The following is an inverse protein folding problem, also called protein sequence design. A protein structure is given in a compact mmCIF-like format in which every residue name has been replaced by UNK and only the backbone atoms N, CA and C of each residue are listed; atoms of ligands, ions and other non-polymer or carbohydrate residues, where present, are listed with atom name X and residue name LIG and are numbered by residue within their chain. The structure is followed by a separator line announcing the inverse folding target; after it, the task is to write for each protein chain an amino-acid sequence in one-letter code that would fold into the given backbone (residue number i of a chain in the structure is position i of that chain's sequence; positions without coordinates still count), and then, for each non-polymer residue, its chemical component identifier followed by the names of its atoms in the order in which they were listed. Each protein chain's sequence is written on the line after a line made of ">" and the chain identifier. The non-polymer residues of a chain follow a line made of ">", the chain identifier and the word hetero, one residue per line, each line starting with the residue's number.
data_IF_748479932538
#
_entry.id   IF_748479932538
#
_cell.length_a   1.000
_cell.length_b   1.000
_cell.length_c   1.000
_cell.angle_alpha   90.00
_cell.angle_beta   90.00
_cell.angle_gamma   90.00
#
_symmetry.space_group_name_H-M   'P 1'
#
loop_
_entity.id
_entity.type
_entity.pdbx_description
1 polymer ?
#
# COMPACT_ATOMS: atom_id res chain seq x y z
N UNK A 1 11.67 5.38 13.59
CA UNK A 1 10.19 5.81 14.67
C UNK A 1 9.22 5.47 13.79
N UNK A 2 8.34 4.66 14.25
CA UNK A 2 6.86 4.41 13.53
C UNK A 2 5.43 5.75 13.81
N UNK A 3 4.84 6.28 12.86
CA UNK A 3 4.75 7.42 13.60
C UNK A 3 3.24 7.44 14.32
N UNK A 4 3.29 6.30 14.98
CA UNK A 4 2.34 5.67 16.12
C UNK A 4 2.96 6.09 17.32
N UNK A 5 4.09 6.64 17.41
CA UNK A 5 4.64 6.57 18.79
C UNK A 5 4.69 8.06 19.39
N UNK A 6 4.18 9.65 18.75
CA UNK A 6 4.36 10.64 18.99
C UNK A 6 3.11 10.80 20.15
N UNK A 7 4.11 11.75 20.64
CA UNK A 7 3.20 12.48 22.12
C UNK A 7 1.87 13.57 21.50
N UNK A 8 1.27 13.56 22.60
CA UNK A 8 0.30 14.58 22.57
C UNK A 8 1.00 15.91 22.08
N UNK A 9 2.46 15.92 22.49
CA UNK A 9 2.52 17.70 22.09
C UNK A 9 3.41 17.59 20.54
N UNK A 10 3.89 16.51 19.95
CA UNK A 10 4.25 16.40 18.81
C UNK A 10 3.07 16.57 17.83
N UNK A 11 2.03 15.87 17.93
CA UNK A 11 0.47 15.87 17.48
C UNK A 11 0.54 17.12 17.07
N UNK A 12 0.19 17.96 18.39
CA UNK A 12 -0.17 19.43 18.37
C UNK A 12 0.50 20.00 17.55
N UNK A 13 1.76 20.01 17.89
CA UNK A 13 2.81 20.60 16.79
C UNK A 13 2.54 20.54 15.54
N UNK A 14 2.85 19.72 15.01
CA UNK A 14 2.75 19.01 13.79
C UNK A 14 1.10 19.38 13.09
N UNK A 15 -0.34 19.54 13.85
CA UNK A 15 -1.62 20.12 13.26
C UNK A 15 -1.12 21.44 13.88
N UNK A 16 -0.41 22.14 14.17
CA UNK A 16 -0.03 23.93 13.91
C UNK A 16 0.56 24.30 12.82
N UNK A 17 1.23 23.45 12.41
CA UNK A 17 2.13 23.43 10.90
C UNK A 17 0.81 23.80 9.62
N UNK A 18 -0.45 23.38 9.90
CA UNK A 18 -1.44 23.51 8.83
C UNK A 18 -2.90 24.05 9.12
N UNK A 19 -2.77 24.14 10.61
CA UNK A 19 -4.11 24.76 11.13
C UNK A 19 -3.89 25.99 13.02
N UNK A 20 -4.42 26.76 11.93
CA UNK A 20 -4.12 28.36 12.65
C UNK A 20 -5.47 28.23 13.85
N UNK A 21 -4.65 28.28 15.30
CA UNK A 21 -6.09 28.89 16.47
C UNK A 21 -6.27 26.87 16.43
N UNK A 22 -7.56 26.93 17.12
CA UNK A 22 -8.11 25.34 17.92
C UNK A 22 -7.42 24.66 18.63
N UNK A 23 -6.50 25.74 19.49
CA UNK A 23 -6.02 24.82 20.43
C UNK A 23 -6.45 23.44 21.71
N UNK A 24 -7.45 24.00 22.04
CA UNK A 24 -8.50 23.04 22.16
C UNK A 24 -8.74 21.64 21.63
N UNK A 25 -9.29 21.86 20.18
CA UNK A 25 -9.78 20.64 19.36
C UNK A 25 -8.50 19.98 19.14
N UNK A 26 -6.91 20.81 19.11
CA UNK A 26 -5.99 20.16 18.77
C UNK A 26 -5.51 19.64 19.78
N UNK A 27 -5.29 19.46 20.75
CA UNK A 27 -5.50 18.74 22.21
C UNK A 27 -6.27 17.61 22.36
N UNK A 28 -7.46 18.00 21.73
CA UNK A 28 -8.60 16.63 22.31
C UNK A 28 -8.21 15.29 20.98
N UNK A 29 -7.92 15.97 20.07
CA UNK A 29 -7.60 14.67 19.23
C UNK A 29 -6.35 14.03 19.31
N UNK A 30 -5.34 15.42 19.67
CA UNK A 30 -4.34 14.19 20.32
C UNK A 30 -3.79 13.61 21.22
N UNK A 31 -4.50 13.82 22.25
CA UNK A 31 -4.67 12.90 23.77
C UNK A 31 -5.44 11.49 23.11
N UNK A 32 -6.90 11.60 22.10
CA UNK A 32 -7.68 10.68 21.32
C UNK A 32 -6.79 9.52 20.84
N UNK A 33 -5.76 10.23 20.05
CA UNK A 33 -5.18 9.45 19.32
C UNK A 33 -3.67 8.50 20.10
N UNK A 34 -3.50 9.67 21.29
CA UNK A 34 -2.09 8.81 22.47
C UNK A 34 -3.15 7.76 22.99
N UNK A 35 -4.22 7.98 23.39
CA UNK A 35 -5.05 7.02 23.86
C UNK A 35 -5.22 5.60 23.21
N UNK A 36 -5.16 5.80 21.93
CA UNK A 36 -5.08 4.45 21.14
C UNK A 36 -3.72 3.68 21.11
N UNK A 37 -2.98 4.52 21.07
CA UNK A 37 -1.31 3.91 21.14
C UNK A 37 -1.16 3.32 22.76
N UNK A 38 -1.74 4.38 23.67
CA UNK A 38 -1.61 3.41 25.12
C UNK A 38 -2.46 2.11 24.90
N UNK A 39 -3.64 1.78 24.48
CA UNK A 39 -4.31 0.85 24.79
C UNK A 39 -3.59 -0.06 23.83
N UNK A 40 -2.44 -0.26 23.18
CA UNK A 40 -1.90 -1.27 22.17
C UNK A 40 -0.78 -1.90 23.10
N UNK A 41 -0.78 -0.81 24.25
CA UNK A 41 0.19 -1.17 25.35
C UNK A 41 -0.18 -1.91 26.08
N UNK A 42 -1.76 -2.39 26.16
CA UNK A 42 -2.43 -3.17 27.32
C UNK A 42 -2.05 -4.24 27.26
N UNK A 43 -2.54 -5.31 28.39
CA UNK A 43 -2.60 -6.55 28.14
C UNK A 43 -4.13 -7.20 27.76
N UNK A 44 -4.33 -7.81 27.36
CA UNK A 44 -5.39 -8.47 26.48
C UNK A 44 -6.65 -8.29 26.73
N UNK A 45 -6.74 -8.98 28.71
CA UNK A 45 -7.88 -8.68 29.00
C UNK A 45 -8.37 -7.07 29.41
N UNK A 46 -7.86 -5.81 29.87
CA UNK A 46 -7.62 -5.07 29.90
C UNK A 46 -7.87 -4.23 28.95
N UNK A 47 -7.31 -4.67 27.54
CA UNK A 47 -7.72 -3.78 26.18
C UNK A 47 -9.22 -4.15 25.81
N UNK A 48 -9.71 -5.12 25.99
CA UNK A 48 -11.24 -5.40 25.07
C UNK A 48 -12.05 -4.21 26.45
N UNK A 49 -11.58 -4.06 27.53
CA UNK A 49 -12.45 -3.19 28.33
C UNK A 49 -12.22 -1.72 27.55
N UNK A 50 -10.90 -1.06 26.96
CA UNK A 50 -10.89 0.30 26.70
C UNK A 50 -10.98 0.52 25.59
N UNK A 51 -12.77 1.47 25.46
CA UNK A 51 -13.20 1.28 23.77
C UNK A 51 -12.27 2.63 23.19
N UNK A 52 -11.85 2.92 22.06
CA UNK A 52 -11.93 4.07 21.25
C UNK A 52 -12.56 5.41 21.98
N UNK A 53 -12.10 6.52 22.11
CA UNK A 53 -13.02 7.62 22.71
C UNK A 53 -13.08 8.63 21.70
N UNK A 54 -14.47 8.48 20.87
CA UNK A 54 -14.96 9.29 19.84
C UNK A 54 -15.46 10.93 20.19
N UNK A 55 -15.04 11.39 19.26
CA UNK A 55 -14.77 13.04 19.47
C UNK A 55 -16.12 13.59 18.20
N UNK A 56 -16.77 14.91 18.74
CA UNK A 56 -17.65 15.56 18.40
C UNK A 56 -17.11 17.15 18.53
N UNK A 57 -17.11 17.34 17.19
CA UNK A 57 -16.67 18.80 17.19
C UNK A 57 -17.65 20.02 16.80
N UNK A 58 -17.99 20.67 17.87
CA UNK A 58 -18.57 21.82 17.57
C UNK A 58 -18.05 23.15 17.30
N UNK A 59 -18.66 23.88 16.46
CA UNK A 59 -18.40 25.07 16.04
C UNK A 59 -18.78 25.68 14.67
N UNK A 60 -18.60 26.97 14.05
CA UNK A 60 -19.21 27.44 12.86
C UNK A 60 -18.53 26.51 11.82
N UNK A 61 -19.36 26.69 10.59
CA UNK A 61 -18.87 26.40 8.86
C UNK A 61 -16.88 27.59 8.57
N UNK A 62 -16.22 26.52 8.06
CA UNK A 62 -14.86 27.17 7.57
C UNK A 62 -13.79 27.09 8.93
N UNK A 63 -14.10 26.76 10.08
CA UNK A 63 -13.06 26.87 11.18
C UNK A 63 -12.23 25.55 11.16
N UNK A 64 -12.17 24.55 10.16
CA UNK A 64 -11.18 23.76 9.87
C UNK A 64 -11.58 22.37 10.72
N UNK A 65 -12.42 22.28 11.46
CA UNK A 65 -12.59 21.29 12.38
C UNK A 65 -12.30 19.60 10.57
N UNK A 66 -12.72 19.89 9.56
CA UNK A 66 -12.71 19.04 8.68
C UNK A 66 -11.37 18.47 8.20
N UNK A 67 -10.43 19.95 8.33
CA UNK A 67 -9.28 19.84 8.56
C UNK A 67 -8.54 19.40 9.45
N UNK A 68 -8.78 19.47 10.88
CA UNK A 68 -8.31 18.83 11.97
C UNK A 68 -8.10 17.04 11.65
N UNK A 69 -9.36 16.47 11.48
CA UNK A 69 -9.21 15.35 10.72
C UNK A 69 -8.61 14.85 10.29
N UNK A 70 -8.75 15.02 8.81
CA UNK A 70 -7.95 14.66 7.53
C UNK A 70 -6.49 14.94 8.00
N UNK A 71 -5.91 16.40 8.51
CA UNK A 71 -4.31 16.12 8.82
C UNK A 71 -4.36 15.40 10.05
N UNK A 72 -4.59 14.68 10.92
CA UNK A 72 -4.34 13.71 11.88
C UNK A 72 -4.16 12.58 11.29
N UNK A 73 -5.41 11.99 10.01
CA UNK A 73 -5.05 11.30 9.73
C UNK A 73 -3.66 10.70 8.52
N UNK A 74 -3.51 11.93 8.12
CA UNK A 74 -2.37 12.04 7.34
C UNK A 74 -0.77 11.59 8.12
N UNK A 75 -0.89 12.63 9.42
CA UNK A 75 0.22 12.05 10.49
C UNK A 75 0.48 10.85 10.79
N UNK A 76 -0.65 9.82 10.86
CA UNK A 76 -0.30 8.73 11.61
C UNK A 76 -0.72 7.94 10.50
N UNK A 77 -0.62 8.10 9.18
CA UNK A 77 -1.00 7.58 8.17
C UNK A 77 -2.31 5.99 8.02
N UNK A 78 -3.12 6.93 8.66
CA UNK A 78 -4.21 6.21 9.14
C UNK A 78 -5.68 6.18 7.45
N UNK A 79 -6.15 5.54 7.51
CA UNK A 79 -7.34 5.86 6.09
C UNK A 79 -8.19 6.57 6.75
N UNK A 80 -8.87 6.85 6.16
CA UNK A 80 -10.12 8.17 6.39
C UNK A 80 -11.08 8.64 5.25
N UNK A 81 -12.25 8.49 5.72
CA UNK A 81 -12.83 8.99 5.08
C UNK A 81 -14.11 9.80 5.40
N UNK A 82 -14.45 11.00 4.25
CA UNK A 82 -15.15 12.42 4.65
C UNK A 82 -16.48 11.32 4.63
N UNK A 83 -17.52 11.67 5.35
CA UNK A 83 -19.42 11.16 5.25
C UNK A 83 -19.86 12.23 5.75
N UNK A 84 -20.89 12.36 4.91
CA UNK A 84 -22.23 13.76 5.17
C UNK A 84 -23.69 12.29 5.68
N UNK A 85 -23.93 13.00 6.84
CA UNK A 85 -24.95 12.41 7.71
C UNK A 85 -26.07 12.05 7.07
N UNK A 86 -26.30 13.03 5.92
CA UNK A 86 -27.93 13.39 5.64
C UNK A 86 -27.99 12.41 3.53
N UNK A 87 -26.80 12.03 3.80
CA UNK A 87 -26.66 10.31 2.51
C UNK A 87 -27.43 9.73 3.06
N UNK A 88 -27.83 9.03 4.41
CA UNK A 88 -28.20 7.75 4.90
C UNK A 88 -29.79 8.28 5.54
N UNK A 89 -30.07 9.33 5.22
CA UNK A 89 -31.74 9.28 5.84
C UNK A 89 -32.78 8.94 4.41
N UNK A 90 -33.76 8.40 4.87
CA UNK A 90 -34.64 7.99 4.35
C UNK A 90 -35.00 9.06 3.12
N UNK A 91 -35.44 10.00 3.16
CA UNK A 91 -35.65 11.34 1.71
C UNK A 91 -34.33 11.54 0.62
N UNK A 92 -33.11 10.52 0.87
CA UNK A 92 -32.54 10.95 0.20
C UNK A 92 -31.31 10.17 -0.82
N UNK A 93 -31.72 8.71 -0.54
CA UNK A 93 -31.27 8.07 -1.87
C UNK A 93 -32.17 6.23 -1.47
N UNK A 94 -32.35 5.88 -2.00
CA UNK A 94 -32.97 4.42 -1.97
C UNK A 94 -31.91 3.62 -2.71
N UNK A 95 -30.59 3.68 -1.37
CA UNK A 95 -29.03 2.89 -2.14
C UNK A 95 -28.05 3.15 -1.52
N UNK A 96 -27.40 4.37 -0.50
CA UNK A 96 -26.37 4.12 0.10
C UNK A 96 -26.78 3.55 1.90
N UNK A 97 -26.12 2.05 1.70
CA UNK A 97 -26.21 1.74 3.45
C UNK A 97 -24.66 2.20 3.84
N UNK A 98 -25.17 2.46 5.48
CA UNK A 98 -24.16 3.06 6.63
C UNK A 98 -23.18 1.91 6.41
N UNK A 99 -23.36 0.71 5.78
CA UNK A 99 -21.99 -0.09 6.10
C UNK A 99 -21.32 0.04 5.07
N UNK A 100 -21.26 1.56 3.86
CA UNK A 100 -20.80 1.81 2.64
C UNK A 100 -19.69 2.94 3.51
N UNK A 101 -19.90 3.40 4.35
CA UNK A 101 -19.02 4.25 5.10
C UNK A 101 -17.72 3.05 5.41
N UNK A 102 -18.05 1.58 5.71
CA UNK A 102 -17.01 0.72 5.94
C UNK A 102 -15.58 0.62 4.87
N UNK A 103 -16.95 0.08 3.83
CA UNK A 103 -16.33 -0.38 2.66
C UNK A 103 -15.54 0.68 1.68
N UNK A 104 -15.79 1.91 2.08
CA UNK A 104 -14.92 3.20 1.40
C UNK A 104 -13.49 3.56 2.32
N UNK A 105 -13.91 2.99 3.76
CA UNK A 105 -12.44 2.83 4.70
C UNK A 105 -11.31 1.86 4.38
N UNK A 106 -12.43 0.61 3.91
CA UNK A 106 -11.63 -0.45 3.47
C UNK A 106 -10.86 -0.16 2.31
N UNK A 107 -11.03 0.32 1.27
CA UNK A 107 -11.00 0.41 -0.12
C UNK A 107 -9.15 1.45 -0.02
N UNK A 108 -9.60 2.84 1.08
CA UNK A 108 -8.49 3.33 1.38
C UNK A 108 -7.43 2.95 2.25
N UNK A 109 -8.37 2.26 3.07
CA UNK A 109 -6.62 1.56 3.70
C UNK A 109 -5.70 0.33 2.54
N UNK A 110 -6.56 -0.48 1.52
CA UNK A 110 -5.74 -1.26 0.47
C UNK A 110 -4.85 -0.24 -0.33
N UNK A 111 -5.52 1.25 -0.17
CA UNK A 111 -4.33 1.75 -1.40
C UNK A 111 -3.53 2.24 -1.10
N UNK A 112 -3.43 2.88 0.59
CA UNK A 112 -1.96 2.61 1.22
C UNK A 112 -1.39 1.98 1.31
N UNK A 113 -1.73 0.72 1.87
CA UNK A 113 -0.70 -0.19 1.53
C UNK A 113 -0.24 -0.86 0.19
N UNK A 114 -0.96 -0.90 -0.65
CA UNK A 114 -0.64 -0.87 -2.29
C UNK A 114 0.53 0.05 -2.38
N UNK A 115 0.17 1.18 -2.48
CA UNK A 115 1.06 2.39 -2.57
C UNK A 115 2.49 1.66 -1.81
N UNK A 116 2.52 1.43 -0.71
CA UNK A 116 3.39 1.52 0.27
C UNK A 116 4.32 0.34 -0.33
N UNK A 117 4.12 -0.95 -0.46
CA UNK A 117 3.97 -2.30 -1.38
C UNK A 117 4.66 -2.15 -2.80
N UNK A 118 3.97 -1.38 -3.47
CA UNK A 118 4.50 -0.88 -4.91
C UNK A 118 5.70 -0.11 -5.02
N UNK A 119 6.16 0.72 -3.71
CA UNK A 119 7.11 1.32 -3.66
C UNK A 119 8.61 0.22 -2.78
N UNK A 120 8.27 -0.33 -2.58
CA UNK A 120 9.29 -1.19 -1.74
C UNK A 120 9.88 -2.35 -2.97
N UNK A 121 9.30 -2.59 -3.98
CA UNK A 121 9.43 -3.57 -5.43
C UNK A 121 9.47 -2.73 -6.16
N UNK A 122 9.45 -1.24 -6.52
CA UNK A 122 10.03 -0.49 -7.40
C UNK A 122 11.37 -0.72 -8.07
N UNK A 123 12.09 -0.65 -7.22
CA UNK A 123 13.76 -0.74 -8.12
C UNK A 123 13.96 -1.95 -8.65
N UNK A 124 13.15 -3.25 -7.81
CA UNK A 124 13.64 -4.47 -8.36
C UNK A 124 13.03 -4.83 -9.76
N UNK A 125 11.61 -4.21 -9.66
CA UNK A 125 10.82 -4.22 -11.16
C UNK A 125 11.01 -3.21 -12.44
N UNK A 126 11.94 -2.06 -11.72
CA UNK A 126 12.66 -1.49 -12.66
C UNK A 126 13.81 -1.94 -13.44
N UNK A 127 14.77 -3.00 -12.82
CA UNK A 127 15.70 -3.54 -13.02
C UNK A 127 15.18 -4.82 -13.65
N UNK A 128 14.40 -5.63 -13.76
CA UNK A 128 13.66 -6.34 -14.39
C UNK A 128 13.05 -5.71 -15.54
N UNK A 129 12.26 -4.87 -15.66
CA UNK A 129 12.00 -4.30 -16.95
C UNK A 129 12.68 -4.01 -18.10
N UNK A 130 13.93 -3.39 -17.20
CA UNK A 130 14.64 -2.99 -18.13
C UNK A 130 15.73 -3.96 -18.65
N UNK A 131 16.63 -4.97 -18.04
CA UNK A 131 16.47 -6.21 -18.54
C UNK A 131 16.03 -6.90 -19.41
N UNK A 132 14.60 -6.92 -19.54
CA UNK A 132 13.71 -7.66 -20.38
C UNK A 132 13.41 -6.48 -21.57
N UNK A 133 13.71 -5.58 -21.45
CA UNK A 133 13.82 -4.49 -22.72
C UNK A 133 15.42 -4.33 -23.50
N UNK A 134 16.29 -4.74 -22.75
CA UNK A 134 17.62 -4.71 -23.00
C UNK A 134 17.28 -6.04 -23.51
N UNK A 135 16.96 -7.60 -23.45
CA UNK A 135 16.73 -8.53 -24.33
C UNK A 135 15.76 -8.16 -25.39
N UNK A 136 14.81 -7.68 -25.66
CA UNK A 136 14.44 -7.22 -26.29
C UNK A 136 15.14 -6.45 -28.12
N UNK A 137 15.91 -5.88 -27.38
CA UNK A 137 16.45 -4.33 -28.31
C UNK A 137 17.54 -5.04 -28.73
N UNK A 138 18.87 -6.09 -27.80
CA UNK A 138 19.65 -6.60 -28.53
C UNK A 138 19.40 -8.18 -27.92
N UNK A 139 18.72 -8.96 -29.20
CA UNK A 139 18.13 -10.47 -29.01
C UNK A 139 19.99 -11.25 -28.56
N UNK A 140 19.96 -12.06 -27.64
CA UNK A 140 21.11 -13.14 -27.83
C UNK A 140 21.14 -13.98 -28.81
N UNK A 141 22.52 -14.68 -29.08
CA UNK A 141 22.34 -15.72 -30.18
C UNK A 141 21.36 -16.84 -29.40
N UNK A 142 20.29 -17.50 -29.98
CA UNK A 142 19.60 -18.36 -29.43
C UNK A 142 20.94 -19.68 -30.11
N UNK A 143 21.10 -20.83 -28.37
CA UNK A 143 21.74 -21.91 -29.04
C UNK A 143 20.86 -22.60 -29.63
N UNK A 144 21.22 -23.08 -31.03
CA UNK A 144 20.46 -24.14 -31.57
C UNK A 144 20.75 -25.43 -30.70
N UNK A 145 19.66 -25.58 -29.95
CA UNK A 145 19.62 -26.91 -29.76
C UNK A 145 20.12 -28.32 -30.59
N UNK A 146 21.04 -28.65 -30.41
CA UNK A 146 21.69 -29.40 -31.51
C UNK A 146 20.72 -30.79 -31.37
N UNK A 147 20.00 -31.16 -32.49
CA UNK A 147 19.12 -32.04 -32.55
C UNK A 147 18.92 -32.91 -31.63
N UNK A 148 17.50 -33.52 -30.94
CA UNK A 148 17.18 -34.22 -30.29
C UNK A 148 16.48 -34.99 -31.09
N UNK A 149 16.90 -36.44 -31.31
CA UNK A 149 15.95 -37.37 -32.25
C UNK A 149 14.49 -37.50 -31.71
N UNK A 150 13.22 -37.26 -32.62
CA UNK A 150 12.40 -36.90 -32.22
C UNK A 150 12.02 -38.34 -31.49
N UNK A 151 12.76 -39.57 -31.45
CA UNK A 151 12.50 -40.41 -30.59
C UNK A 151 13.18 -40.20 -29.29
N UNK A 152 13.81 -40.00 -28.94
CA UNK A 152 14.69 -39.38 -27.53
C UNK A 152 13.57 -38.44 -26.68
N UNK A 153 13.30 -37.45 -27.50
CA UNK A 153 11.91 -36.78 -27.22
C UNK A 153 10.46 -37.19 -26.76
N UNK A 154 10.15 -38.23 -26.97
CA UNK A 154 9.06 -38.89 -27.45
C UNK A 154 9.38 -40.12 -25.58
N UNK A 155 10.37 -40.52 -25.73
CA UNK A 155 10.80 -41.32 -24.48
C UNK A 155 11.26 -40.56 -23.33
N UNK A 156 11.80 -39.47 -23.29
CA UNK A 156 11.61 -38.42 -22.20
C UNK A 156 10.30 -38.10 -21.91
N UNK A 157 9.42 -37.69 -22.72
CA UNK A 157 8.17 -37.21 -22.59
C UNK A 157 7.17 -38.71 -21.59
N UNK A 158 7.43 -39.49 -22.07
CA UNK A 158 6.95 -40.92 -21.51
C UNK A 158 7.67 -41.52 -20.06
N UNK A 159 8.71 -41.07 -19.98
CA UNK A 159 9.73 -41.57 -18.73
C UNK A 159 9.29 -40.21 -17.69
N UNK A 160 9.38 -38.87 -18.09
CA UNK A 160 8.66 -38.20 -16.95
C UNK A 160 6.64 -37.92 -17.13
N UNK A 161 6.16 -38.60 -16.85
CA UNK A 161 4.53 -38.95 -16.64
C UNK A 161 4.24 -37.35 -15.83
N UNK A 162 3.24 -36.69 -16.67
CA UNK A 162 2.52 -35.49 -16.44
C UNK A 162 3.10 -34.79 -15.04
N UNK A 163 4.14 -34.07 -14.73
CA UNK A 163 4.49 -32.91 -14.26
C UNK A 163 4.85 -32.23 -15.25
N UNK A 164 4.10 -30.32 -15.13
CA UNK A 164 4.09 -29.46 -15.78
C UNK A 164 5.83 -28.80 -15.40
N UNK A 165 6.18 -29.07 -16.60
CA UNK A 165 7.86 -28.82 -16.71
C UNK A 165 7.78 -27.10 -16.48
N UNK A 166 8.16 -26.38 -15.48
CA UNK A 166 8.35 -25.04 -15.49
C UNK A 166 9.22 -24.56 -16.51
N UNK A 167 8.80 -23.53 -17.17
CA UNK A 167 9.51 -23.43 -18.98
C UNK A 167 10.45 -22.30 -18.11
N UNK A 168 11.74 -23.17 -18.12
CA UNK A 168 13.36 -22.76 -17.84
C UNK A 168 13.12 -21.25 -19.29
N UNK A 169 13.92 -20.29 -18.70
CA UNK A 169 14.61 -19.53 -19.75
C UNK A 169 15.54 -19.85 -20.57
N UNK A 170 15.18 -19.76 -22.16
CA UNK A 170 16.53 -20.70 -22.67
C UNK A 170 17.73 -19.80 -22.70
N UNK A 171 18.63 -20.65 -22.43
CA UNK A 171 20.35 -19.95 -22.35
C UNK A 171 20.58 -19.84 -23.15
N UNK A 172 20.91 -18.23 -23.36
CA UNK A 172 21.31 -16.85 -24.28
C UNK A 172 22.67 -17.08 -23.96
N UNK A 173 23.56 -17.49 -25.33
CA UNK A 173 24.81 -17.21 -25.41
C UNK A 173 25.05 -15.43 -25.33
N UNK A 174 25.37 -14.85 -24.55
CA UNK A 174 25.88 -13.91 -24.42
C UNK A 174 27.61 -13.47 -25.37
N UNK A 175 27.74 -12.76 -26.53
CA UNK A 175 29.12 -12.28 -26.70
C UNK A 175 29.03 -10.73 -25.98
N UNK A 176 30.46 -10.57 -25.92
CA UNK A 176 30.98 -8.92 -24.96
C UNK A 176 30.15 -8.21 -25.86
N UNK A 177 29.97 -7.80 -27.00
CA UNK A 177 29.67 -7.07 -28.02
C UNK A 177 27.76 -6.83 -27.42
N UNK A 178 27.23 -8.05 -27.04
CA UNK A 178 26.06 -7.98 -26.56
C UNK A 178 25.53 -7.57 -25.55
N UNK A 179 26.62 -8.12 -24.42
CA UNK A 179 26.93 -7.35 -23.07
C UNK A 179 27.10 -6.19 -23.23
N UNK A 180 27.94 -5.72 -24.10
CA UNK A 180 28.04 -4.23 -24.20
C UNK A 180 26.96 -3.18 -24.16
N UNK A 181 26.16 -3.76 -25.79
CA UNK A 181 25.33 -2.75 -26.35
C UNK A 181 24.29 -3.21 -25.08
N UNK A 182 24.18 -3.70 -24.44
CA UNK A 182 22.95 -4.24 -23.07
C UNK A 182 23.56 -3.20 -21.86
N UNK A 183 24.36 -2.84 -21.83
CA UNK A 183 25.18 -1.60 -21.13
C UNK A 183 24.68 -0.94 -21.13
N UNK A 184 24.98 -0.19 -22.62
CA UNK A 184 24.55 1.08 -22.92
C UNK A 184 23.73 1.66 -23.29
N UNK A 185 22.48 0.47 -23.19
CA UNK A 185 20.96 0.69 -23.15
C UNK A 185 20.72 1.65 -21.91
N UNK A 186 21.30 1.36 -21.19
CA UNK A 186 20.51 2.02 -19.55
C UNK A 186 21.56 2.35 -19.23
#
# INVERSE_FOLDING_TARGET
>A
MTNREKTPKEIVNELNSYIIGQDQAKKSVAVALRNRYRRLQLDEQMRQDVTPKNILMIGPTGVGKTEIARRLAKTISAPFVKVEATKFTEVGYVGRDVESMIRDLVENAIQIVKKARYSDVYSQAEKKANRRLAKALAPGIKKKTKNQNPYEQMMNMFAQGQQPQESEEPEEELTEEIRSNRQASF
#
